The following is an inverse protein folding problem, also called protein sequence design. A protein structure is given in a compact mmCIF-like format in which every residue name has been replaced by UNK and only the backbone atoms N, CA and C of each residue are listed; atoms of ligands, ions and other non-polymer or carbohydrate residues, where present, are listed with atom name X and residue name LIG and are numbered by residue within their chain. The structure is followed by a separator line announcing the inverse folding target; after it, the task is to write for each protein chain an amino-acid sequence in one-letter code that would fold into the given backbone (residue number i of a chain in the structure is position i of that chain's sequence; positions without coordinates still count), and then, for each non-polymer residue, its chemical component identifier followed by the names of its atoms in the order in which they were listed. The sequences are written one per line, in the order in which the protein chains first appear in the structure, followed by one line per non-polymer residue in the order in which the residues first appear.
data_IF_598139664677
#
_entry.id   IF_598139664677
#
_cell.length_a   1.000
_cell.length_b   1.000
_cell.length_c   1.000
_cell.angle_alpha   90.00
_cell.angle_beta   90.00
_cell.angle_gamma   90.00
#
_symmetry.space_group_name_H-M   'P 1'
#
loop_
_entity.id
_entity.type
_entity.pdbx_description
1 polymer ?
#
# COMPACT_ATOMS: atom_id res chain seq x y z
N UNK A 1 -9.14 -0.03 7.69
CA UNK A 1 -8.64 0.28 6.33
C UNK A 1 -8.29 -1.82 5.52
N UNK A 2 -7.48 -2.01 5.99
CA UNK A 2 -7.21 -3.39 5.26
C UNK A 2 -8.49 -4.19 5.09
N UNK A 3 -9.34 -4.56 6.37
CA UNK A 3 -10.36 -5.45 6.40
C UNK A 3 -11.39 -4.98 5.42
N UNK A 4 -11.42 -3.47 4.59
CA UNK A 4 -12.86 -3.07 4.43
C UNK A 4 -12.20 -3.41 2.55
N UNK A 5 -10.79 -4.12 1.78
CA UNK A 5 -10.29 -4.10 0.55
C UNK A 5 -11.18 -5.00 -0.09
N UNK A 6 -11.92 -5.88 0.20
CA UNK A 6 -12.47 -7.07 -0.48
C UNK A 6 -14.07 -6.22 -0.74
N UNK A 7 -15.19 -5.74 -0.47
CA UNK A 7 -16.09 -5.28 -0.62
C UNK A 7 -16.01 -4.20 -1.32
N UNK A 8 -15.12 -3.28 -0.71
CA UNK A 8 -14.75 -2.07 -1.64
C UNK A 8 -14.61 -2.57 -3.21
N UNK A 9 -13.20 -3.00 -2.79
CA UNK A 9 -12.73 -3.33 -4.33
C UNK A 9 -13.73 -3.92 -5.23
N UNK A 10 -14.57 -5.07 -4.66
CA UNK A 10 -15.98 -5.61 -5.78
C UNK A 10 -17.08 -4.37 -6.13
N UNK A 11 -17.18 -3.25 -5.57
CA UNK A 11 -17.84 -2.31 -5.88
C UNK A 11 -17.47 -0.91 -7.33
N UNK A 12 -16.00 -1.05 -6.33
CA UNK A 12 -14.68 -0.72 -6.99
C UNK A 12 -14.98 -0.95 -8.88
N UNK A 13 -15.13 -2.47 -8.41
CA UNK A 13 -14.70 -3.79 -9.47
C UNK A 13 -16.10 -3.45 -10.43
N UNK A 14 -17.08 -3.82 -10.01
CA UNK A 14 -18.56 -4.21 -10.75
C UNK A 14 -19.32 -2.88 -11.09
N UNK A 15 -19.19 -1.84 -10.61
CA UNK A 15 -19.91 -0.39 -10.63
C UNK A 15 -19.35 0.55 -11.28
N UNK A 16 -18.75 1.41 -10.25
CA UNK A 16 -18.21 2.42 -10.71
C UNK A 16 -16.90 2.88 -9.49
N UNK A 17 -15.80 3.56 -9.80
CA UNK A 17 -15.08 3.97 -8.93
C UNK A 17 -15.33 5.46 -8.43
N UNK A 18 -16.47 5.98 -8.99
CA UNK A 18 -17.18 7.63 -8.26
C UNK A 18 -18.07 7.11 -7.21
N UNK A 19 -19.12 6.04 -7.58
CA UNK A 19 -19.96 5.67 -6.45
C UNK A 19 -19.10 5.32 -4.98
N UNK A 20 -17.51 4.62 -5.39
CA UNK A 20 -17.02 3.92 -4.00
C UNK A 20 -16.19 5.18 -3.23
N UNK A 21 -16.13 6.34 -4.31
CA UNK A 21 -15.27 7.42 -3.56
C UNK A 21 -16.62 7.81 -3.18
N UNK A 22 -18.07 8.02 -3.53
CA UNK A 22 -18.96 8.54 -2.42
C UNK A 22 -19.27 7.94 -1.24
N UNK A 23 -18.98 6.31 -1.17
CA UNK A 23 -19.34 5.78 0.20
C UNK A 23 -17.88 6.15 0.87
N UNK A 24 -16.83 6.17 0.11
CA UNK A 24 -15.76 7.01 1.10
C UNK A 24 -15.70 8.51 2.12
N UNK A 25 -16.65 9.08 1.35
CA UNK A 25 -16.60 9.89 1.75
C UNK A 25 -17.34 10.58 2.86
N UNK A 26 -18.73 10.15 2.91
CA UNK A 26 -19.46 9.49 4.17
C UNK A 26 -19.08 9.22 4.92
N UNK A 27 -18.71 7.89 4.56
CA UNK A 27 -17.44 6.72 5.75
C UNK A 27 -16.53 7.70 6.33
N UNK A 28 -16.08 9.05 6.13
CA UNK A 28 -14.86 9.16 5.78
C UNK A 28 -15.45 10.44 7.33
N UNK A 29 -16.75 11.32 7.15
CA UNK A 29 -16.85 11.84 7.59
C UNK A 29 -17.84 11.44 8.70
N UNK A 30 -18.64 10.37 8.78
CA UNK A 30 -19.62 10.01 9.84
C UNK A 30 -18.49 8.36 10.62
N UNK A 31 -16.77 8.67 10.11
CA UNK A 31 -15.71 8.03 11.46
C UNK A 31 -15.30 9.01 12.38
N UNK A 32 -14.71 10.15 11.40
CA UNK A 32 -13.73 11.03 12.53
C UNK A 32 -14.59 12.21 13.18
N UNK A 33 -15.69 12.37 12.57
CA UNK A 33 -16.72 13.52 13.03
C UNK A 33 -16.95 13.09 14.69
N UNK A 34 -17.62 11.70 14.60
CA UNK A 34 -18.02 11.05 15.89
C UNK A 34 -16.92 11.03 17.19
N UNK A 35 -15.48 10.62 16.42
CA UNK A 35 -14.21 10.21 17.43
C UNK A 35 -13.86 12.08 17.93
N UNK A 36 -14.12 12.94 17.13
CA UNK A 36 -14.00 14.26 17.96
C UNK A 36 -15.15 14.48 18.52
N UNK A 37 -16.34 14.36 18.87
CA UNK A 37 -16.98 14.43 19.44
C UNK A 37 -16.97 13.92 21.05
N UNK A 38 -16.37 12.13 20.82
CA UNK A 38 -15.56 11.67 21.97
C UNK A 38 -14.76 11.82 22.43
N UNK A 39 -13.88 12.57 21.82
CA UNK A 39 -12.29 13.44 22.28
C UNK A 39 -12.79 14.58 23.82
N UNK A 40 -13.93 15.72 22.77
CA UNK A 40 -14.37 16.63 23.19
C UNK A 40 -15.17 15.60 24.69
N UNK A 41 -16.18 15.01 24.66
CA UNK A 41 -16.28 14.40 25.93
C UNK A 41 -16.14 13.99 27.11
N UNK A 42 -14.66 13.50 26.89
CA UNK A 42 -13.78 13.31 27.66
C UNK A 42 -13.96 11.43 27.84
N UNK A 43 -13.33 11.04 29.13
CA UNK A 43 -13.71 9.57 29.61
C UNK A 43 -14.95 9.30 29.65
N UNK A 44 -15.56 8.18 29.12
CA UNK A 44 -17.07 7.69 29.81
C UNK A 44 -17.95 8.73 28.44
N UNK A 45 -17.97 9.38 27.84
CA UNK A 45 -18.64 10.32 26.80
C UNK A 45 -19.55 9.44 25.75
N UNK A 46 -18.65 7.82 25.38
CA UNK A 46 -18.95 7.12 24.51
C UNK A 46 -18.45 6.09 24.46
N UNK A 47 -19.22 4.69 24.48
CA UNK A 47 -18.75 3.69 24.32
C UNK A 47 -17.39 2.74 23.95
N UNK A 48 -16.43 2.49 24.07
CA UNK A 48 -15.16 1.66 23.42
C UNK A 48 -15.22 1.17 21.74
N UNK A 49 -16.82 0.29 21.96
CA UNK A 49 -17.38 -0.57 20.73
C UNK A 49 -18.10 0.74 20.03
N UNK A 50 -18.53 1.77 20.17
CA UNK A 50 -19.06 2.64 19.15
C UNK A 50 -17.48 3.68 18.66
N UNK A 51 -16.86 3.90 19.48
CA UNK A 51 -15.51 4.56 18.81
C UNK A 51 -14.68 2.90 18.24
N UNK A 52 -14.57 2.26 18.44
CA UNK A 52 -13.93 1.17 17.63
C UNK A 52 -14.75 0.95 16.20
N UNK A 53 -16.10 1.11 16.01
CA UNK A 53 -16.89 1.05 14.81
C UNK A 53 -16.67 2.41 13.58
N UNK A 54 -16.48 3.79 14.64
CA UNK A 54 -16.68 4.83 13.87
C UNK A 54 -14.96 4.24 13.55
N UNK A 55 -14.06 3.97 14.21
CA UNK A 55 -12.44 4.15 13.71
C UNK A 55 -12.74 2.85 12.13
N UNK A 56 -13.24 2.08 12.54
CA UNK A 56 -13.44 0.86 11.55
C UNK A 56 -14.12 1.74 9.83
N UNK A 57 -15.35 3.15 10.14
CA UNK A 57 -15.77 3.38 9.20
C UNK A 57 -14.88 4.39 8.42
N UNK A 58 -13.70 5.01 9.62
CA UNK A 58 -12.97 5.81 8.89
C UNK A 58 -12.00 5.02 8.19
N UNK A 59 -11.66 3.86 8.38
CA UNK A 59 -10.69 2.88 7.57
C UNK A 59 -11.46 2.81 5.94
N UNK A 60 -12.47 2.36 6.48
CA UNK A 60 -13.68 1.89 5.20
C UNK A 60 -13.69 3.08 3.85
N UNK A 61 -13.92 4.27 4.73
CA UNK A 61 -13.78 5.57 3.70
C UNK A 61 -12.32 5.55 3.25
N UNK A 62 -11.34 5.78 3.95
CA UNK A 62 -10.16 5.86 3.32
C UNK A 62 -9.59 4.99 2.30
N UNK A 63 -9.74 3.24 2.76
CA UNK A 63 -9.89 1.87 1.71
C UNK A 63 -10.35 2.67 0.26
N UNK A 64 -11.99 2.81 0.45
CA UNK A 64 -12.98 3.22 -0.46
C UNK A 64 -12.55 4.67 -1.55
N UNK A 65 -11.77 5.87 -0.75
CA UNK A 65 -12.04 6.53 -1.72
C UNK A 65 -9.98 6.05 -2.64
N UNK A 66 -9.27 5.75 -1.51
CA UNK A 66 -7.81 5.22 -2.13
C UNK A 66 -8.28 4.49 -3.44
N UNK A 67 -9.23 3.08 -3.02
CA UNK A 67 -8.49 1.93 -4.13
C UNK A 67 -9.75 2.65 -5.75
N UNK A 68 -11.10 3.77 -5.59
CA UNK A 68 -11.36 4.21 -6.44
C UNK A 68 -10.27 4.89 -6.97
N UNK A 69 -9.21 6.12 -6.48
CA UNK A 69 -7.84 6.38 -6.78
C UNK A 69 -7.42 5.61 -7.67
N UNK A 70 -6.60 4.57 -7.39
CA UNK A 70 -5.89 3.64 -7.81
C UNK A 70 -6.14 2.86 -8.92
N UNK A 71 -7.40 2.28 -8.86
CA UNK A 71 -7.89 1.91 -9.91
C UNK A 71 -8.33 2.39 -11.61
N UNK A 72 -8.57 3.55 -10.70
CA UNK A 72 -8.81 5.43 -12.18
C UNK A 72 -7.52 4.87 -12.79
N UNK A 73 -6.09 5.51 -12.21
CA UNK A 73 -5.15 5.48 -12.44
C UNK A 73 -3.79 4.49 -13.08
N UNK A 74 -4.41 3.11 -12.58
CA UNK A 74 -3.73 1.53 -13.38
C UNK A 74 -4.81 1.67 -14.49
N UNK A 75 -6.53 2.01 -15.31
CA UNK A 75 -7.17 1.45 -16.34
C UNK A 75 -6.35 2.71 -17.14
N UNK A 76 -6.21 4.33 -16.54
CA UNK A 76 -5.83 4.77 -17.70
C UNK A 76 -4.45 4.82 -18.29
N UNK A 77 -3.53 4.03 -17.67
CA UNK A 77 -2.26 3.69 -18.01
C UNK A 77 -1.75 2.93 -18.23
N UNK A 78 -2.36 1.13 -19.13
CA UNK A 78 -1.87 0.06 -19.13
C UNK A 78 -0.73 0.22 -19.67
N UNK A 79 0.26 0.54 -20.13
CA UNK A 79 1.70 0.38 -20.78
C UNK A 79 2.33 1.13 -19.39
N UNK A 80 2.36 1.98 -18.54
CA UNK A 80 2.96 2.48 -17.70
C UNK A 80 2.48 2.28 -16.04
N UNK A 81 1.91 1.37 -15.86
CA UNK A 81 1.01 1.53 -14.61
C UNK A 81 1.80 1.94 -13.07
N UNK A 82 3.25 0.88 -13.07
CA UNK A 82 3.89 1.45 -12.24
C UNK A 82 4.26 2.91 -11.64
N UNK A 83 4.53 3.47 -12.94
CA UNK A 83 5.01 4.63 -12.71
C UNK A 83 3.37 5.63 -11.82
N UNK A 84 2.48 4.93 -13.45
CA UNK A 84 0.79 5.94 -13.20
C UNK A 84 0.00 5.68 -11.82
N UNK A 85 0.57 4.38 -11.05
CA UNK A 85 -0.13 4.31 -9.75
C UNK A 85 0.88 4.49 -8.50
N UNK A 86 2.40 4.55 -8.46
CA UNK A 86 3.22 5.25 -7.60
C UNK A 86 2.68 6.90 -7.11
N UNK A 87 2.06 7.51 -8.28
CA UNK A 87 1.61 9.37 -8.00
C UNK A 87 0.48 9.12 -6.48
N UNK A 88 -0.49 8.46 -7.03
CA UNK A 88 -1.23 8.68 -6.01
C UNK A 88 -1.13 7.27 -4.72
N UNK A 89 -0.49 6.60 -4.91
CA UNK A 89 0.41 6.05 -3.80
C UNK A 89 1.41 7.07 -3.00
N UNK A 90 1.98 7.50 -3.63
CA UNK A 90 2.94 8.42 -2.53
C UNK A 90 2.27 9.66 -2.13
N UNK A 91 1.26 10.34 -3.05
CA UNK A 91 0.36 11.22 -2.51
C UNK A 91 -0.24 10.75 -1.19
N UNK A 92 -0.73 9.86 -1.09
CA UNK A 92 -1.52 9.14 0.20
C UNK A 92 -0.11 9.12 1.31
N UNK A 93 0.96 8.55 1.16
CA UNK A 93 1.68 8.59 2.04
C UNK A 93 2.27 9.80 2.72
N UNK A 94 1.90 10.83 1.36
CA UNK A 94 2.75 12.07 2.10
C UNK A 94 1.78 13.24 3.08
N UNK A 95 0.34 12.45 2.90
CA UNK A 95 -0.48 12.88 3.17
C UNK A 95 -0.86 13.09 5.26
N UNK A 96 -0.05 12.59 5.47
CA UNK A 96 0.10 12.81 7.31
C UNK A 96 0.85 13.65 7.23
N UNK A 97 2.26 14.06 6.59
CA UNK A 97 2.54 15.17 6.42
C UNK A 97 2.17 16.11 6.53
N UNK A 98 1.02 16.64 5.19
CA UNK A 98 0.13 17.60 5.57
C UNK A 98 -0.26 18.42 6.30
N UNK A 99 -1.09 17.06 6.95
CA UNK A 99 -2.18 17.23 8.23
C UNK A 99 -1.11 17.39 9.56
N UNK A 100 -0.41 16.87 9.69
CA UNK A 100 0.78 17.12 10.99
C UNK A 100 0.83 18.22 11.25
N UNK A 101 1.25 19.00 9.64
CA UNK A 101 2.66 20.42 9.73
C UNK A 101 0.55 21.19 9.70
N UNK A 102 -0.69 21.40 9.08
CA UNK A 102 -1.63 22.38 9.17
C UNK A 102 -2.04 22.01 10.36
N UNK A 103 -1.97 20.75 11.19
CA UNK A 103 -2.46 21.14 12.70
C UNK A 103 -1.64 21.84 13.51
N UNK A 104 -0.16 21.54 13.66
CA UNK A 104 0.96 22.11 14.07
C UNK A 104 0.56 23.87 14.45
N UNK A 105 0.04 24.59 12.25
CA UNK A 105 0.35 25.83 12.48
C UNK A 105 -0.88 26.53 13.09
N UNK A 106 -2.67 25.77 12.67
CA UNK A 106 -3.50 25.49 12.99
C UNK A 106 -4.31 26.00 14.43
N UNK A 107 -4.08 24.52 14.97
CA UNK A 107 -4.18 24.19 16.18
C UNK A 107 -3.24 23.88 17.10
N UNK A 108 -2.16 24.42 17.30
CA UNK A 108 -1.23 24.02 18.64
C UNK A 108 -1.33 23.55 19.67
N UNK A 109 -1.02 22.53 20.04
CA UNK A 109 -1.52 22.01 20.75
C UNK A 109 -2.75 21.17 21.06
N UNK A 110 -4.31 21.83 20.30
CA UNK A 110 -5.37 20.84 20.39
C UNK A 110 -5.38 19.88 19.38
N UNK A 111 -5.32 18.85 20.09
CA UNK A 111 -5.90 17.26 19.59
C UNK A 111 -7.49 17.49 19.06
N UNK A 112 -8.33 18.13 19.46
CA UNK A 112 -9.76 18.45 18.77
C UNK A 112 -9.67 19.25 17.46
N UNK A 113 -8.99 19.61 17.67
CA UNK A 113 -8.69 20.90 16.30
C UNK A 113 -8.18 19.76 15.11
N UNK A 114 -7.40 19.15 15.73
CA UNK A 114 -6.62 17.89 14.61
C UNK A 114 -8.04 17.13 14.09
N UNK A 115 -8.56 16.27 14.87
CA UNK A 115 -9.30 15.64 14.56
C UNK A 115 -10.93 16.00 13.80
N UNK A 116 -11.14 17.21 14.19
CA UNK A 116 -11.94 18.42 13.15
C UNK A 116 -11.46 18.56 11.72
N UNK A 117 -10.12 19.01 11.90
CA UNK A 117 -9.51 18.97 10.49
C UNK A 117 -10.07 18.02 9.73
N UNK A 118 -9.23 16.71 10.11
CA UNK A 118 -9.27 15.39 9.37
C UNK A 118 -10.76 15.19 9.33
N UNK A 119 -11.85 15.40 9.55
CA UNK A 119 -13.26 14.97 9.71
C UNK A 119 -13.44 15.77 8.00
N UNK A 120 -13.40 17.44 8.13
CA UNK A 120 -13.85 17.66 6.91
C UNK A 120 -12.92 17.70 6.01
N UNK A 121 -11.42 18.32 6.31
CA UNK A 121 -10.64 18.20 4.81
C UNK A 121 -10.40 16.99 4.16
N UNK A 122 -10.79 15.68 5.27
CA UNK A 122 -10.19 14.35 4.17
C UNK A 122 -11.84 14.23 3.50
N UNK A 123 -13.02 14.63 3.80
CA UNK A 123 -14.04 14.51 3.38
C UNK A 123 -14.08 15.04 1.95
N UNK A 124 -13.72 16.54 2.57
CA UNK A 124 -13.81 17.41 1.31
C UNK A 124 -13.19 17.23 0.16
N UNK A 125 -11.64 16.73 0.32
CA UNK A 125 -11.14 16.18 -0.59
C UNK A 125 -11.49 15.52 -1.70
N UNK A 126 -12.35 13.68 -0.99
CA UNK A 126 -12.51 13.58 -1.50
C UNK A 126 -13.71 13.84 -2.43
N UNK A 127 -14.67 15.04 -1.98
CA UNK A 127 -15.86 15.38 -2.61
C UNK A 127 -15.35 15.83 -4.08
N UNK A 128 -14.31 17.30 -3.63
CA UNK A 128 -13.83 17.66 -4.91
C UNK A 128 -12.63 16.90 -5.85
N UNK A 129 -12.46 15.43 -5.45
CA UNK A 129 -11.83 14.43 -6.47
C UNK A 129 -12.84 13.85 -7.63
N UNK A 130 -13.88 13.38 -7.03
CA UNK A 130 -14.90 12.80 -7.45
C UNK A 130 -15.24 13.00 -9.20
N UNK A 131 -15.08 14.29 -9.44
CA UNK A 131 -15.40 14.74 -11.38
C UNK A 131 -13.87 14.00 -12.08
N UNK A 132 -12.99 14.10 -11.01
CA UNK A 132 -12.05 14.03 -11.78
C UNK A 132 -11.56 12.08 -11.89
N UNK A 133 -12.26 11.24 -11.01
CA UNK A 133 -12.22 9.70 -11.42
C UNK A 133 -13.08 9.41 -12.52
N UNK A 134 -12.16 9.35 -13.80
CA UNK A 134 -12.57 8.96 -14.87
C UNK A 134 -12.09 8.15 -15.75
N UNK A 135 -12.66 7.32 -15.22
CA UNK A 135 -12.06 5.57 -16.24
C UNK A 135 -11.84 6.68 -18.39
N UNK A 136 -10.92 7.10 -18.79
CA UNK A 136 -10.72 6.65 -20.18
C UNK A 136 -10.99 5.33 -20.88
N UNK A 137 -12.21 4.89 -21.37
CA UNK A 137 -11.67 3.91 -21.75
C UNK A 137 -10.90 3.98 -23.78
N UNK A 138 -9.95 3.12 -23.62
CA UNK A 138 -8.78 2.95 -24.45
C UNK A 138 -9.19 2.28 -25.48
N UNK A 139 -10.44 1.63 -25.31
CA UNK A 139 -10.66 0.73 -26.79
C UNK A 139 -11.93 1.50 -27.52
N UNK A 140 -11.47 2.38 -27.98
CA UNK A 140 -12.48 3.41 -28.93
C UNK A 140 -11.23 3.77 -30.22
N UNK A 141 -11.16 2.92 -30.76
CA UNK A 141 -9.90 2.90 -31.95
C UNK A 141 -8.87 2.12 -32.50
N UNK A 142 -9.73 0.84 -32.22
CA UNK A 142 -9.14 -0.43 -33.62
C UNK A 142 -9.76 -1.88 -33.07
N UNK A 143 -11.07 -1.75 -32.94
CA UNK A 143 -11.13 -3.11 -33.34
C UNK A 143 -12.33 -3.01 -34.30
N UNK A 144 -12.01 -3.20 -35.33
CA UNK A 144 -13.03 -4.13 -36.85
C UNK A 144 -13.57 -5.03 -36.03
N UNK A 145 -14.77 -4.79 -35.14
CA UNK A 145 -15.72 -6.15 -35.06
C UNK A 145 -15.87 -6.68 -36.69
N UNK A 146 -15.58 -7.83 -36.51
CA UNK A 146 -15.90 -8.31 -38.36
C UNK A 146 -17.26 -8.80 -37.75
N UNK A 147 -18.18 -8.39 -38.39
CA UNK A 147 -19.66 -9.00 -38.69
C UNK A 147 -19.45 -9.91 -38.71
N UNK A 148 -20.17 -11.28 -38.46
CA UNK A 148 -20.47 -12.19 -39.01
C UNK A 148 -21.40 -12.39 -40.10
N UNK A 149 -20.08 -12.56 -41.31
CA UNK A 149 -20.89 -12.77 -42.35
C UNK A 149 -21.52 -14.01 -42.69
N UNK A 150 -22.82 -14.12 -42.00
CA UNK A 150 -23.27 -15.43 -42.56
C UNK A 150 -23.57 -15.65 -44.40
N UNK A 151 -22.34 -16.30 -44.70
CA UNK A 151 -22.78 -16.65 -46.30
C UNK A 151 -23.92 -17.14 -46.53
N UNK A 152 -25.14 -16.50 -46.67
CA UNK A 152 -26.33 -16.99 -47.70
C UNK A 152 -25.71 -16.17 -49.09
N UNK A 153 -25.29 -17.14 -49.74
CA UNK A 153 -25.01 -16.65 -51.33
C UNK A 153 -25.85 -15.60 -51.30
N UNK A 154 -25.57 -14.95 -52.47
CA UNK A 154 -26.10 -13.83 -53.56
C UNK A 154 -24.90 -13.37 -54.43
N UNK A 155 -24.94 -13.91 -55.38
CA UNK A 155 -24.73 -13.46 -56.95
C UNK A 155 -23.77 -12.21 -57.21
N UNK A 156 -22.70 -12.32 -57.79
CA UNK A 156 -22.17 -11.15 -58.79
C UNK A 156 -22.30 -9.86 -59.13
N UNK A 157 -21.64 -8.72 -58.20
CA UNK A 157 -21.29 -7.42 -58.89
C UNK A 157 -20.29 -7.17 -58.85
N UNK A 158 -19.97 -7.22 -59.91
CA UNK A 158 -18.55 -5.93 -60.52
C UNK A 158 -17.26 -5.88 -59.58
N UNK A 159 -16.03 -6.05 -60.33
CA UNK A 159 -14.78 -5.90 -60.47
C UNK A 159 -14.53 -4.02 -59.96
N UNK A 160 -13.48 -3.99 -59.29
CA UNK A 160 -13.00 -2.70 -58.97
C UNK A 160 -11.33 -3.10 -58.41
N UNK A 161 -10.31 -2.49 -58.77
CA UNK A 161 -9.46 -2.34 -59.26
C UNK A 161 -8.45 -2.96 -58.63
N UNK A 162 -7.44 -4.09 -58.09
CA UNK A 162 -6.76 -3.75 -57.45
C UNK A 162 -5.29 -2.82 -57.69
N UNK A 163 -5.26 -2.02 -56.68
CA UNK A 163 -4.55 -0.87 -56.21
C UNK A 163 -3.06 -1.62 -55.42
N UNK A 164 -2.09 -1.57 -56.24
CA UNK A 164 -0.94 -2.13 -55.41
C UNK A 164 -0.69 -1.04 -53.67
N UNK A 165 -1.23 -1.45 -52.73
CA UNK A 165 -0.55 -1.07 -51.78
C UNK A 165 1.25 -1.55 -51.15
N UNK A 166 1.92 -0.61 -50.88
CA UNK A 166 3.17 -1.06 -50.98
C UNK A 166 3.17 -1.66 -49.54
N UNK A 167 4.34 -2.41 -49.09
CA UNK A 167 3.87 -3.63 -48.58
C UNK A 167 4.79 -2.87 -47.55
N UNK A 168 3.82 -2.55 -46.34
CA UNK A 168 4.36 -2.02 -44.87
C UNK A 168 4.54 -3.41 -44.18
N UNK A 169 5.91 -3.79 -44.16
CA UNK A 169 6.54 -4.68 -42.73
C UNK A 169 6.06 -4.67 -41.70
N UNK A 170 5.05 -4.56 -41.36
CA UNK A 170 4.15 -4.73 -40.00
C UNK A 170 4.98 -6.14 -39.24
N UNK A 171 6.16 -6.55 -38.69
CA UNK A 171 6.68 -7.80 -38.20
C UNK A 171 5.58 -7.94 -37.09
N UNK A 172 4.54 -8.52 -37.18
CA UNK A 172 3.64 -9.33 -35.82
C UNK A 172 4.47 -10.20 -35.12
N UNK A 173 5.64 -9.32 -34.29
CA UNK A 173 6.40 -10.25 -33.28
C UNK A 173 6.20 -9.81 -31.94
N UNK A 174 4.42 -9.46 -31.60
CA UNK A 174 3.78 -9.49 -30.33
C UNK A 174 3.18 -9.97 -30.36
N UNK A 175 3.22 -11.82 -30.07
CA UNK A 175 2.15 -12.83 -29.60
C UNK A 175 1.41 -12.16 -28.19
N UNK A 176 0.44 -11.37 -28.15
CA UNK A 176 -0.61 -10.95 -27.29
C UNK A 176 -0.37 -11.90 -26.18
N UNK A 177 0.59 -12.02 -25.29
CA UNK A 177 0.72 -12.85 -23.75
C UNK A 177 -1.07 -13.10 -23.72
N UNK A 178 -1.43 -14.37 -23.60
CA UNK A 178 -3.20 -14.12 -23.13
C UNK A 178 -2.72 -13.69 -21.69
N UNK A 179 -3.80 -12.44 -21.52
CA UNK A 179 -3.74 -11.73 -20.55
C UNK A 179 -4.48 -12.64 -19.42
N UNK A 180 -3.72 -13.33 -18.92
CA UNK A 180 -4.17 -14.17 -17.26
C UNK A 180 -5.11 -12.99 -16.35
N UNK A 181 -6.05 -13.22 -16.58
CA UNK A 181 -6.98 -12.45 -15.91
C UNK A 181 -7.68 -13.03 -14.69
N UNK A 182 -7.27 -13.85 -13.66
CA UNK A 182 -7.89 -14.27 -12.10
C UNK A 182 -7.87 -13.76 -11.10
N UNK A 183 -9.32 -13.36 -10.27
CA UNK A 183 -9.88 -12.07 -9.72
C UNK A 183 -10.37 -13.40 -8.91
N UNK A 184 -10.57 -12.35 -7.82
CA UNK A 184 -11.58 -13.35 -6.76
C UNK A 184 -11.01 -14.13 -5.57
N UNK A 185 -11.89 -15.22 -5.62
CA UNK A 185 -11.74 -16.92 -4.45
C UNK A 185 -10.71 -17.55 -5.30
N UNK A 186 -10.56 -17.21 -7.03
CA UNK A 186 -9.34 -18.16 -8.20
C UNK A 186 -8.17 -17.71 -7.66
N UNK A 187 -8.03 -16.72 -7.19
CA UNK A 187 -6.36 -16.08 -6.69
C UNK A 187 -6.23 -17.52 -5.55
N UNK A 188 -6.94 -17.35 -4.46
CA UNK A 188 -6.74 -18.51 -3.27
C UNK A 188 -6.07 -20.15 -3.53
N UNK A 189 -6.31 -20.65 -5.05
CA UNK A 189 -5.77 -21.60 -5.34
C UNK A 189 -4.06 -21.79 -5.83
N UNK A 190 -4.11 -20.34 -6.25
CA UNK A 190 -2.82 -19.99 -7.26
C UNK A 190 -1.61 -19.81 -5.73
N UNK A 191 -0.28 -20.93 -6.15
CA UNK A 191 0.68 -20.65 -5.34
C UNK A 191 1.43 -19.12 -5.45
N UNK A 192 1.29 -18.73 -6.27
CA UNK A 192 1.76 -17.26 -6.74
C UNK A 192 1.12 -16.55 -6.27
N UNK A 193 -0.43 -16.66 -5.31
CA UNK A 193 -0.93 -16.17 -4.27
C UNK A 193 -0.16 -15.51 -2.86
N UNK A 194 -0.05 -17.36 -2.44
CA UNK A 194 0.26 -17.19 -1.58
C UNK A 194 1.82 -16.74 -0.97
N UNK A 195 2.76 -17.02 -2.36
CA UNK A 195 4.23 -16.46 -1.99
C UNK A 195 4.19 -14.48 -2.25
N UNK A 196 3.35 -13.87 -2.29
CA UNK A 196 3.24 -12.73 -2.45
C UNK A 196 2.32 -12.33 -1.00
N UNK A 197 1.27 -12.67 -0.93
CA UNK A 197 0.41 -13.05 0.95
C UNK A 197 1.50 -12.91 2.04
N UNK A 198 2.95 -13.91 1.98
CA UNK A 198 3.85 -13.95 2.82
C UNK A 198 4.58 -13.20 2.36
N UNK A 199 5.08 -12.42 1.43
CA UNK A 199 6.31 -11.70 1.44
C UNK A 199 5.53 -10.39 2.11
N UNK A 200 4.39 -9.83 1.51
CA UNK A 200 3.49 -8.27 1.87
C UNK A 200 3.32 -8.81 3.43
N UNK A 201 2.97 -9.69 4.32
CA UNK A 201 2.69 -10.08 5.26
C UNK A 201 4.04 -9.83 6.11
N UNK A 202 5.16 -10.61 5.83
CA UNK A 202 6.63 -10.33 6.66
C UNK A 202 6.79 -8.83 6.43
N UNK A 203 6.83 -8.46 5.55
CA UNK A 203 7.55 -6.84 5.22
C UNK A 203 6.60 -6.17 5.86
N UNK A 204 5.68 -5.76 5.30
CA UNK A 204 4.39 -4.80 5.97
C UNK A 204 4.34 -5.08 7.31
N UNK A 205 4.07 -6.06 7.97
CA UNK A 205 3.69 -6.33 9.44
C UNK A 205 4.98 -5.54 10.02
N UNK A 206 6.68 -5.72 9.33
CA UNK A 206 7.61 -5.10 10.53
C UNK A 206 7.15 -3.84 10.03
N UNK A 207 7.17 -3.00 8.95
CA UNK A 207 6.61 -1.58 9.25
C UNK A 207 5.72 -0.87 9.82
N UNK A 208 4.85 -1.63 9.89
CA UNK A 208 3.44 -1.30 10.88
C UNK A 208 3.54 -1.59 12.42
N UNK A 209 4.05 -2.22 12.56
CA UNK A 209 4.58 -2.52 13.76
C UNK A 209 5.92 -1.15 14.07
N UNK A 210 6.84 -0.43 13.51
CA UNK A 210 7.55 0.41 13.74
C UNK A 210 6.15 1.63 13.77
N UNK A 211 5.95 1.55 12.60
CA UNK A 211 5.29 2.98 12.32
C UNK A 211 3.59 3.52 14.00
N UNK A 212 3.28 1.94 14.14
CA UNK A 212 1.98 2.14 15.31
C UNK A 212 3.04 2.69 16.65
N UNK A 213 3.97 2.24 16.50
CA UNK A 213 4.87 2.25 18.15
C UNK A 213 5.92 3.12 17.98
N UNK A 214 6.10 4.22 17.24
CA UNK A 214 7.11 4.67 17.18
C UNK A 214 7.15 5.72 18.68
N UNK A 215 5.86 6.28 18.38
CA UNK A 215 5.33 7.53 19.56
C UNK A 215 5.80 6.65 21.08
N UNK A 216 6.03 5.35 21.06
CA UNK A 216 6.16 4.81 22.33
C UNK A 216 7.44 4.77 22.49
N UNK A 217 8.32 4.48 21.43
CA UNK A 217 9.94 4.30 21.33
C UNK A 217 10.51 5.53 21.41
N UNK A 218 9.78 6.90 21.48
CA UNK A 218 10.50 8.29 21.53
C UNK A 218 10.12 8.73 22.65
N UNK A 219 8.95 8.11 23.35
CA UNK A 219 9.01 8.57 24.88
C UNK A 219 9.47 7.41 25.37
N UNK A 220 9.60 6.39 25.58
CA UNK A 220 10.69 6.00 26.67
C UNK A 220 12.07 6.06 26.21
N UNK A 221 12.98 6.44 24.84
CA UNK A 221 13.62 7.05 24.96
C UNK A 221 14.12 8.34 25.19
N UNK A 222 13.06 8.94 25.46
CA UNK A 222 13.18 10.50 25.30
C UNK A 222 13.45 10.74 27.39
N UNK A 223 12.47 9.67 27.89
CA UNK A 223 12.42 9.57 29.36
C UNK A 223 14.01 9.59 30.11
N UNK A 224 14.19 8.23 29.21
CA UNK A 224 15.39 7.87 29.72
C UNK A 224 16.81 8.63 29.35
N UNK A 225 16.59 9.16 28.67
CA UNK A 225 17.76 10.50 27.86
C UNK A 225 17.92 11.09 28.56
N UNK A 226 16.72 12.15 29.04
CA UNK A 226 16.67 13.25 29.76
C UNK A 226 15.00 13.37 30.50
N UNK A 227 15.27 13.18 31.89
CA UNK A 227 13.91 13.04 33.13
C UNK A 227 13.38 14.54 33.26
N UNK A 228 14.06 15.51 32.88
CA UNK A 228 13.46 16.74 32.67
C UNK A 228 12.75 17.23 31.54
N UNK A 229 12.40 16.29 30.38
CA UNK A 229 11.68 16.52 29.37
C UNK A 229 10.41 16.76 29.70
N UNK A 230 9.63 17.71 29.43
CA UNK A 230 8.32 18.21 29.61
C UNK A 230 7.77 17.34 28.70
N UNK A 231 6.17 16.70 28.79
CA UNK A 231 5.38 16.13 28.28
C UNK A 231 5.14 16.60 26.64
N UNK A 232 4.63 18.05 26.71
CA UNK A 232 4.71 18.52 25.76
C UNK A 232 5.91 18.62 24.48
N UNK A 233 6.66 18.36 24.67
CA UNK A 233 8.16 18.71 24.34
C UNK A 233 8.12 17.04 23.16
N UNK A 234 8.20 15.84 24.20
CA UNK A 234 8.19 14.27 23.48
C UNK A 234 6.85 14.23 22.56
N UNK A 235 5.92 14.62 23.01
CA UNK A 235 4.54 14.88 22.23
C UNK A 235 4.88 15.56 20.35
N UNK A 236 5.75 17.04 20.09
CA UNK A 236 5.88 17.21 19.54
C UNK A 236 7.10 16.44 18.56
N UNK A 237 8.00 16.10 19.57
CA UNK A 237 8.98 14.71 19.08
C UNK A 237 8.06 13.49 18.06
N UNK A 238 7.09 13.09 18.48
CA UNK A 238 6.38 11.59 18.36
C UNK A 238 5.80 12.66 17.27
N UNK A 239 5.28 13.32 16.88
CA UNK A 239 4.58 14.19 15.34
C UNK A 239 5.67 14.35 14.44
N UNK A 240 6.87 14.52 15.14
CA UNK A 240 8.16 14.71 13.73
C UNK A 240 8.79 13.55 13.27
N UNK A 241 8.80 12.69 14.00
CA UNK A 241 8.94 11.32 13.62
C UNK A 241 7.30 10.78 12.61
N UNK A 242 6.03 10.55 12.89
CA UNK A 242 5.40 10.77 11.79
C UNK A 242 5.80 11.63 10.71
N UNK A 243 6.23 12.32 10.53
CA UNK A 243 6.58 13.35 9.48
C UNK A 243 7.15 12.88 8.70
N UNK A 244 8.83 12.30 9.26
CA UNK A 244 10.00 11.73 9.13
C UNK A 244 9.41 10.46 7.94
N UNK A 245 8.54 9.68 8.94
CA UNK A 245 8.15 8.60 7.80
C UNK A 245 7.33 8.96 6.94
N UNK A 246 6.52 9.65 6.82
CA UNK A 246 5.55 9.91 5.54
C UNK A 246 6.51 10.51 4.45
N UNK A 247 7.61 11.59 4.56
CA UNK A 247 8.37 12.11 3.59
C UNK A 247 9.28 11.11 3.02
N UNK A 248 9.73 10.24 3.54
CA UNK A 248 10.51 9.13 3.15
C UNK A 248 9.80 7.91 2.87
N UNK A 249 8.51 7.79 2.84
CA UNK A 249 7.62 7.12 2.15
C UNK A 249 7.27 7.72 0.78
N UNK A 250 6.97 8.57 0.95
CA UNK A 250 6.59 9.47 -0.11
C UNK A 250 7.88 8.84 -1.48
N UNK A 251 8.98 9.29 -0.97
CA UNK A 251 10.35 9.25 -1.34
C UNK A 251 10.43 7.58 -2.21
N UNK A 252 9.97 7.16 -1.19
CA UNK A 252 10.06 5.43 -1.09
C UNK A 252 8.72 4.80 -2.59
N UNK A 253 8.43 5.57 -2.84
CA UNK A 253 6.79 4.88 -3.41
C UNK A 253 7.22 5.65 -4.48
N UNK A 254 7.48 7.05 -4.95
CA UNK A 254 7.61 7.38 -6.18
C UNK A 254 9.22 6.95 -6.46
N UNK A 255 10.60 6.42 -6.02
CA UNK A 255 11.21 5.68 -6.29
C UNK A 255 11.16 4.38 -7.10
N UNK A 256 10.82 3.74 -5.98
CA UNK A 256 10.33 2.60 -6.51
C UNK A 256 9.41 1.80 -7.64
N UNK A 257 8.14 2.88 -8.11
CA UNK A 257 7.67 2.72 -9.13
C UNK A 257 7.81 3.09 -10.01
N UNK A 258 8.59 4.06 -10.07
CA UNK A 258 9.27 4.61 -11.27
C UNK A 258 10.73 3.60 -11.93
N UNK A 259 11.38 3.20 -11.16
CA UNK A 259 12.38 2.37 -10.53
C UNK A 259 11.82 0.77 -11.19
N UNK A 260 11.13 0.69 -10.65
CA UNK A 260 10.44 -0.93 -11.21
C UNK A 260 10.15 -1.29 -12.91
N UNK A 261 9.12 0.28 -13.12
CA UNK A 261 9.47 0.44 -14.42
C UNK A 261 10.61 -0.27 -15.37
N UNK A 262 11.54 1.01 -15.08
CA UNK A 262 12.91 1.04 -15.88
C UNK A 262 13.86 -0.69 -15.35
N UNK A 263 14.14 -1.04 -13.77
CA UNK A 263 13.99 -2.65 -14.27
C UNK A 263 13.73 -3.72 -15.26
N UNK A 264 12.20 -3.65 -15.22
CA UNK A 264 11.43 -4.82 -16.31
C UNK A 264 11.80 -3.98 -17.73
N UNK A 265 12.01 -2.52 -17.94
CA UNK A 265 11.73 -2.49 -19.37
C UNK A 265 13.02 -2.61 -20.13
N UNK A 266 14.08 -1.82 -18.87
CA UNK A 266 15.55 -1.67 -19.50
C UNK A 266 16.60 -2.56 -19.17
N UNK A 267 16.29 -3.11 -17.96
CA UNK A 267 17.50 -4.46 -17.29
C UNK A 267 16.95 -5.91 -17.78
N UNK A 268 15.62 -5.94 -18.34
CA UNK A 268 14.78 -7.40 -18.49
C UNK A 268 14.96 -7.99 -16.82
N UNK A 269 15.39 -7.33 -16.04
CA UNK A 269 14.99 -8.04 -14.77
C UNK A 269 13.80 -7.88 -13.91
N UNK A 270 13.37 -9.27 -12.92
CA UNK A 270 12.29 -9.14 -12.20
C UNK A 270 12.06 -7.99 -10.99
N UNK A 271 10.36 -7.56 -11.42
CA UNK A 271 10.04 -6.81 -10.19
C UNK A 271 10.31 -6.70 -8.78
N UNK A 272 10.36 -8.11 -8.51
CA UNK A 272 11.33 -8.76 -6.98
C UNK A 272 12.61 -7.87 -6.59
N UNK A 273 13.60 -7.60 -7.29
CA UNK A 273 14.23 -6.99 -6.82
C UNK A 273 14.32 -5.71 -6.19
N UNK A 274 12.96 -4.97 -6.75
CA UNK A 274 12.73 -3.96 -5.93
C UNK A 274 12.56 -4.11 -4.22
N UNK A 275 11.32 -5.00 -4.25
CA UNK A 275 11.01 -5.95 -3.13
C UNK A 275 11.96 -6.60 -2.02
N UNK A 276 13.29 -6.81 -2.92
CA UNK A 276 14.81 -7.51 -2.03
C UNK A 276 15.53 -6.03 -1.61
N UNK A 277 15.31 -4.61 -2.19
CA UNK A 277 16.10 -3.48 -1.57
C UNK A 277 15.07 -3.42 -0.67
N UNK A 278 13.55 -3.31 -0.71
CA UNK A 278 12.72 -2.50 0.29
C UNK A 278 12.83 -3.87 1.62
N UNK A 279 13.25 -4.72 1.63
CA UNK A 279 13.07 -5.82 2.99
C UNK A 279 14.61 -5.71 3.31
N UNK A 280 15.77 -5.47 2.63
CA UNK A 280 17.67 -4.96 3.21
C UNK A 280 17.14 -3.58 4.17
N UNK A 281 16.24 -2.74 3.23
CA UNK A 281 16.39 -1.51 4.03
C UNK A 281 15.51 -1.42 5.40
N UNK A 282 14.75 -2.63 5.34
CA UNK A 282 13.85 -2.72 6.52
C UNK A 282 14.86 -3.80 7.52
N UNK A 283 15.37 -4.27 7.30
CA UNK A 283 16.92 -5.23 8.03
C UNK A 283 17.47 -4.16 8.92
N UNK A 284 18.17 -3.38 7.63
CA UNK A 284 18.83 -2.04 8.12
C UNK A 284 18.03 -1.19 9.28
N UNK A 285 17.13 -1.15 9.06
CA UNK A 285 15.88 -0.02 10.16
C UNK A 285 16.16 -0.88 10.96
N UNK A 286 15.91 -2.22 11.21
CA UNK A 286 15.37 -2.79 12.72
C UNK A 286 16.84 -3.27 13.60
N UNK A 287 17.96 -3.12 12.49
CA UNK A 287 19.14 -3.48 13.08
C UNK A 287 19.58 -1.60 13.89
N UNK A 288 19.70 -0.60 13.10
CA UNK A 288 19.52 0.33 13.94
C UNK A 288 18.94 0.66 14.96
N UNK A 289 16.98 0.19 15.18
CA UNK A 289 16.31 0.21 16.31
C UNK A 289 16.83 -0.68 17.48
N UNK A 290 17.20 -1.74 17.23
CA UNK A 290 18.20 -2.51 18.51
C UNK A 290 19.41 -2.09 18.88
N UNK A 291 20.06 -0.76 18.07
CA UNK A 291 21.18 -0.27 19.12
C UNK A 291 21.74 0.98 18.98
N UNK A 292 20.14 2.15 19.05
CA UNK A 292 20.16 3.44 18.99
C UNK A 292 19.46 3.15 20.35
N UNK A 293 20.66 3.75 21.19
CA UNK A 293 20.08 4.51 22.64
C UNK A 293 19.76 5.52 22.76
N UNK A 294 20.50 6.81 21.85
CA UNK A 294 20.24 8.30 22.00
C UNK A 294 19.04 8.76 20.90
N UNK A 295 17.97 9.55 21.64
CA UNK A 295 17.08 9.73 21.05
C UNK A 295 17.05 10.85 19.98
N UNK A 296 18.54 11.43 19.91
CA UNK A 296 18.78 11.93 18.83
C UNK A 296 19.07 11.11 17.37
N UNK A 297 19.09 10.40 17.26
CA UNK A 297 19.20 9.53 16.20
C UNK A 297 17.99 8.35 15.45
N UNK A 298 17.56 8.56 16.45
CA UNK A 298 16.03 7.97 16.29
C UNK A 298 15.03 8.28 14.65
N UNK A 299 15.48 9.24 14.38
CA UNK A 299 15.11 9.46 12.85
C UNK A 299 15.40 8.45 11.86
N UNK A 300 16.53 8.14 12.10
CA UNK A 300 16.97 6.77 10.96
C UNK A 300 16.27 5.94 11.17
N UNK A 301 16.01 5.30 12.39
CA UNK A 301 14.88 4.59 12.63
C UNK A 301 13.39 4.25 11.79
N UNK A 302 13.00 6.22 11.95
CA UNK A 302 11.93 6.13 11.22
C UNK A 302 11.65 6.63 9.84
N UNK A 303 13.24 7.38 9.57
CA UNK A 303 13.34 7.98 8.17
C UNK A 303 13.55 6.20 6.75
N UNK A 304 14.45 4.88 7.69
CA UNK A 304 14.67 3.82 6.92
C UNK A 304 13.74 3.20 6.84
N UNK A 305 12.48 3.12 8.06
CA UNK A 305 11.26 2.15 7.79
C UNK A 305 10.07 3.27 6.55
N UNK A 306 10.39 3.91 7.14
CA UNK A 306 9.44 5.00 5.79
C UNK A 306 9.85 4.97 4.49
N UNK A 307 10.97 4.56 4.52
CA UNK A 307 11.51 4.32 3.30
C UNK A 307 11.47 2.84 2.25
N UNK A 308 11.71 2.10 3.39
CA UNK A 308 11.40 0.71 2.63
C UNK A 308 10.03 0.42 2.85
N UNK A 309 9.20 0.64 3.83
CA UNK A 309 7.83 1.13 3.73
C UNK A 309 6.56 1.67 2.20
N UNK A 310 7.48 2.66 1.93
CA UNK A 310 7.31 3.81 0.73
C UNK A 310 7.28 2.44 -0.37
N UNK A 311 9.01 2.12 -0.40
CA UNK A 311 9.74 1.04 -1.62
C UNK A 311 8.65 -0.46 -1.68
N UNK A 312 7.99 -0.87 -0.70
CA UNK A 312 7.17 -1.92 -1.11
C UNK A 312 6.17 -1.19 -1.52
N UNK A 313 4.95 -0.71 -0.74
CA UNK A 313 3.88 -0.27 -1.54
C UNK A 313 3.71 0.56 -2.63
N UNK A 314 5.26 1.27 -3.28
CA UNK A 314 5.25 1.05 -4.88
C UNK A 314 5.57 0.17 -5.54
N UNK A 315 5.85 -0.71 -5.18
CA UNK A 315 6.13 -1.79 -6.17
C UNK A 315 5.47 -3.09 -6.25
N UNK A 316 4.56 -3.27 -5.54
CA UNK A 316 3.54 -4.32 -4.84
C UNK A 316 2.61 -4.07 -5.45
N UNK A 317 1.37 -3.29 -5.59
CA UNK A 317 0.69 -3.03 -6.85
C UNK A 317 0.71 -3.57 -8.21
N UNK A 318 1.92 -3.78 -8.20
CA UNK A 318 2.54 -3.80 -9.76
C UNK A 318 2.95 -5.35 -9.89
N UNK A 319 3.56 -5.92 -8.43
CA UNK A 319 3.92 -7.53 -8.69
C UNK A 319 2.25 -8.05 -8.77
N UNK A 320 1.02 -7.67 -8.19
CA UNK A 320 0.01 -8.67 -8.43
C UNK A 320 -0.50 -8.32 -9.13
N UNK A 321 -0.27 -7.38 -9.99
CA UNK A 321 -1.10 -6.94 -11.34
C UNK A 321 0.06 -7.65 -12.55
N UNK A 322 1.02 -7.85 -12.44
CA UNK A 322 2.06 -8.92 -13.36
C UNK A 322 1.20 -9.88 -13.19
N UNK A 323 1.05 -10.65 -11.45
CA UNK A 323 1.07 -12.10 -11.56
C UNK A 323 -0.51 -12.42 -12.00
N UNK A 324 -1.68 -11.59 -11.64
CA UNK A 324 -2.59 -12.16 -11.46
C UNK A 324 -4.05 -11.42 -12.89
N UNK A 325 -3.46 -9.98 -13.99
CA UNK A 325 -3.66 -9.33 -14.47
C UNK A 325 -4.40 -8.21 -13.58
N UNK A 326 -4.55 -6.90 -14.76
CA UNK A 326 -5.33 -6.13 -14.40
C UNK A 326 -6.76 -5.70 -13.86
N UNK A 327 -7.44 -6.68 -14.57
CA UNK A 327 -9.02 -7.02 -14.55
C UNK A 327 -9.15 -7.84 -13.18
N UNK A 328 -10.42 -6.94 -12.32
CA UNK A 328 -10.27 -7.44 -10.95
C UNK A 328 -9.14 -6.78 -10.23
N UNK A 329 -8.55 -6.24 -10.56
CA UNK A 329 -7.09 -5.57 -9.60
C UNK A 329 -7.49 -4.99 -8.05
N UNK A 330 -8.63 -4.13 -7.76
CA UNK A 330 -8.94 -3.93 -6.77
C UNK A 330 -9.79 -4.92 -5.24
N UNK A 331 -10.59 -5.81 -6.32
CA UNK A 331 -10.73 -7.31 -5.20
C UNK A 331 -9.36 -7.84 -5.17
N UNK A 332 -8.51 -8.40 -5.59
CA UNK A 332 -7.30 -8.86 -6.00
C UNK A 332 -6.48 -8.33 -4.55
N UNK A 333 -6.25 -7.04 -4.89
CA UNK A 333 -5.35 -5.83 -3.53
C UNK A 333 -6.26 -5.99 -2.35
N UNK A 334 -7.49 -6.23 -2.66
CA UNK A 334 -8.34 -6.63 -1.29
C UNK A 334 -7.78 -7.87 -0.21
N UNK A 335 -7.81 -9.05 -1.38
CA UNK A 335 -6.86 -9.97 -0.92
C UNK A 335 -5.86 -9.97 -0.34
N UNK A 336 -4.76 -9.17 -0.65
CA UNK A 336 -3.60 -8.86 -0.47
C UNK A 336 -3.24 -8.00 0.72
N UNK A 337 -4.01 -7.02 0.86
CA UNK A 337 -4.21 -6.26 2.19
C UNK A 337 -4.79 -7.14 3.33
N UNK A 338 -5.01 -7.96 3.13
CA UNK A 338 -5.41 -9.18 4.31
C UNK A 338 -4.19 -9.31 5.00
N UNK A 339 -3.27 -9.72 4.30
CA UNK A 339 -1.95 -10.11 4.75
C UNK A 339 -1.31 -8.83 6.24
N UNK A 340 -1.55 -7.75 5.67
CA UNK A 340 -0.83 -6.50 6.71
C UNK A 340 -1.83 -6.96 7.89
N UNK A 341 -3.34 -7.54 7.72
CA UNK A 341 -4.36 -7.23 8.55
C UNK A 341 -3.94 -8.36 9.63
N UNK A 342 -3.55 -10.04 9.09
CA UNK A 342 -2.55 -10.79 10.14
C UNK A 342 -1.46 -10.20 10.81
N UNK A 343 -0.70 -10.23 9.73
CA UNK A 343 0.23 -9.85 10.63
C UNK A 343 0.99 -8.69 11.04
N UNK A 344 0.12 -7.51 10.54
CA UNK A 344 0.14 -6.15 11.42
C UNK A 344 -0.16 -6.47 13.10
N UNK A 345 -1.53 -7.14 13.61
CA UNK A 345 -2.09 -7.71 14.38
C UNK A 345 -0.95 -8.51 15.26
N UNK A 346 -0.10 -9.51 14.90
CA UNK A 346 0.82 -10.45 15.48
C UNK A 346 1.68 -9.29 16.21
N UNK A 347 2.61 -8.56 14.96
CA UNK A 347 3.66 -7.60 15.70
C UNK A 347 3.50 -6.62 16.49
N UNK A 348 2.15 -6.21 16.29
CA UNK A 348 1.85 -5.03 17.25
C UNK A 348 1.39 -5.74 18.77
N UNK A 349 0.62 -6.57 18.70
CA UNK A 349 0.25 -7.44 20.32
C UNK A 349 2.19 -8.00 20.63
N UNK A 350 2.92 -8.21 19.95
CA UNK A 350 3.88 -8.99 20.74
C UNK A 350 4.53 -7.37 20.47
N UNK A 351 4.64 -6.33 19.89
CA UNK A 351 5.46 -5.27 20.72
C UNK A 351 4.98 -4.84 21.86
N UNK A 352 3.67 -5.20 22.06
CA UNK A 352 3.25 -4.49 23.09
C UNK A 352 3.15 -5.12 24.55
N UNK A 353 3.26 -6.65 24.60
CA UNK A 353 3.76 -7.81 24.86
C UNK A 353 5.17 -6.88 25.41
N UNK A 354 6.02 -7.23 25.20
CA UNK A 354 7.27 -7.00 24.96
C UNK A 354 7.55 -5.49 25.53
N UNK A 355 6.82 -4.45 25.34
CA UNK A 355 7.22 -3.40 26.02
C UNK A 355 6.09 -2.63 27.38
N UNK A 356 5.34 -3.69 28.04
CA UNK A 356 4.32 -4.08 29.10
C UNK A 356 5.39 -4.72 29.99
N UNK A 357 5.92 -6.10 29.08
CA UNK A 357 6.44 -6.77 30.52
C UNK A 357 8.20 -5.98 30.73
N UNK A 358 8.33 -4.80 30.50
CA UNK A 358 9.13 -4.16 30.84
C UNK A 358 9.14 -2.82 31.38
N UNK A 359 7.59 -2.40 31.48
CA UNK A 359 6.74 -1.48 32.23
C UNK A 359 6.80 -1.36 34.12
N UNK A 360 6.72 -0.28 34.31
CA UNK A 360 6.49 0.02 35.97
C UNK A 360 5.29 0.61 36.12
N UNK A 361 4.02 0.37 36.36
CA UNK A 361 2.73 1.19 37.10
C UNK A 361 3.04 2.17 37.26
N UNK A 362 3.11 3.41 36.78
CA UNK A 362 3.20 4.77 37.42
C UNK A 362 2.40 5.49 38.27
N UNK A 363 2.12 5.99 39.91
CA UNK A 363 1.35 6.37 40.50
C UNK A 363 -0.04 7.04 39.77
N UNK A 364 -0.04 7.62 38.19
CA UNK A 364 -0.85 7.87 37.50
C UNK A 364 -1.88 6.79 37.41
N UNK A 365 -1.67 5.74 37.33
CA UNK A 365 -2.24 4.93 36.71
C UNK A 365 -1.85 4.05 35.75
N UNK A 366 -0.77 4.78 35.10
CA UNK A 366 0.02 4.49 33.12
C UNK A 366 0.87 3.30 33.19
N UNK A 367 0.97 2.97 32.75
CA UNK A 367 2.53 1.73 32.60
C UNK A 367 3.60 3.07 31.79
N UNK A 368 4.58 3.45 32.69
CA UNK A 368 5.70 3.70 31.34
C UNK A 368 6.85 2.71 31.91
N UNK A 369 7.97 2.95 30.86
CA UNK A 369 9.00 2.38 30.67
C UNK A 369 10.31 3.54 30.35
N UNK A 370 10.62 3.34 31.45
CA UNK A 370 11.89 3.97 31.93
C UNK A 370 13.56 3.53 31.61
N UNK A 371 13.42 2.32 30.79
CA UNK A 371 14.13 1.39 30.82
C UNK A 371 14.98 1.59 29.23
N UNK A 372 14.63 2.86 28.55
CA UNK A 372 14.70 3.15 27.11
C UNK A 372 14.28 2.41 26.13
N UNK A 373 15.67 1.82 25.56
CA UNK A 373 16.23 1.25 24.38
C UNK A 373 15.25 -0.56 25.39
N UNK A 374 15.67 -0.89 26.02
CA UNK A 374 15.74 -2.68 26.37
C UNK A 374 13.70 -2.36 26.65
N UNK A 375 13.10 -1.50 26.39
CA UNK A 375 11.36 -1.63 26.45
C UNK A 375 10.76 -2.53 25.03
N UNK A 376 11.64 -1.96 24.02
CA UNK A 376 10.90 -2.76 22.69
C UNK A 376 12.07 -2.71 22.13
N UNK A 377 13.64 -3.79 22.18
CA UNK A 377 14.64 -3.86 21.71
C UNK A 377 14.20 -5.76 21.07
N UNK A 378 13.09 -6.70 22.20
CA UNK A 378 13.01 -7.24 22.10
C UNK A 378 11.96 -7.90 21.15
N UNK A 379 11.01 -6.38 20.24
CA UNK A 379 10.43 -6.88 19.43
C UNK A 379 10.96 -6.45 17.99
N UNK A 380 12.11 -5.99 18.09
CA UNK A 380 12.65 -5.31 17.30
C UNK A 380 13.75 -6.45 16.49
N UNK A 381 14.00 -7.36 17.43
CA UNK A 381 14.69 -8.95 17.15
C UNK A 381 13.99 -9.57 16.30
N UNK A 382 12.29 -9.68 16.78
CA UNK A 382 11.40 -10.38 15.98
C UNK A 382 11.21 -10.02 14.32
N UNK A 383 10.86 -8.43 14.90
CA UNK A 383 11.12 -8.15 13.21
C UNK A 383 12.20 -7.83 12.49
N UNK A 384 13.07 -8.19 12.44
CA UNK A 384 14.54 -8.40 12.13
C UNK A 384 14.66 -9.59 11.55
N UNK A 385 14.08 -11.03 12.10
CA UNK A 385 14.13 -12.17 11.66
C UNK A 385 13.56 -12.08 10.30
N UNK A 386 12.09 -11.28 10.91
CA UNK A 386 11.17 -11.08 9.91
C UNK A 386 11.23 -10.37 8.55
N UNK A 387 12.29 -9.42 8.57
CA UNK A 387 12.97 -8.65 7.69
C UNK A 387 14.17 -9.73 6.70
N UNK A 388 14.73 -10.16 7.27
CA UNK A 388 15.66 -11.07 6.74
C UNK A 388 14.82 -12.67 6.08
N UNK A 389 13.87 -12.84 6.51
CA UNK A 389 12.92 -14.32 5.83
C UNK A 389 12.13 -13.32 4.81
N UNK A 390 11.86 -11.85 4.59
CA UNK A 390 11.16 -11.50 3.65
C UNK A 390 12.74 -10.89 2.36
N UNK A 391 13.52 -11.16 2.73
CA UNK A 391 14.65 -11.32 1.68
C UNK A 391 14.49 -12.83 0.92
N UNK A 392 14.84 -13.74 2.04
CA UNK A 392 14.56 -14.90 1.44
C UNK A 392 13.37 -15.08 0.61
N UNK A 393 11.96 -14.58 0.98
CA UNK A 393 11.30 -15.20 0.24
C UNK A 393 11.02 -13.91 -1.00
N UNK A 394 11.72 -12.74 -1.18
CA UNK A 394 12.17 -11.94 -2.34
C UNK A 394 12.92 -13.25 -3.40
N UNK A 395 13.92 -13.63 -3.23
CA UNK A 395 14.90 -14.23 -3.72
C UNK A 395 14.05 -15.51 -4.35
N UNK A 396 13.36 -15.65 -3.81
CA UNK A 396 12.68 -17.43 -3.70
C UNK A 396 11.62 -16.90 -4.75
N UNK A 397 11.35 -16.12 -4.70
CA UNK A 397 10.31 -15.48 -5.87
C UNK A 397 10.69 -14.70 -7.27
N UNK A 398 12.23 -14.46 -7.21
CA UNK A 398 12.91 -14.35 -8.10
C UNK A 398 13.26 -15.63 -9.15
N UNK A 399 13.48 -16.50 -8.53
CA UNK A 399 14.24 -18.14 -8.91
C UNK A 399 12.55 -18.39 -9.14
N UNK A 400 11.54 -18.63 -8.74
CA UNK A 400 10.04 -19.15 -9.28
C UNK A 400 9.55 -18.32 -10.26
N UNK A 401 9.95 -17.27 -10.60
CA UNK A 401 9.66 -16.52 -11.86
C UNK A 401 10.60 -16.68 -12.66
N UNK A 402 11.80 -17.12 -12.63
CA UNK A 402 12.94 -17.78 -13.88
C UNK A 402 12.38 -18.95 -14.24
N UNK A 403 12.25 -19.87 -13.14
CA UNK A 403 11.78 -20.95 -13.38
C UNK A 403 10.58 -21.38 -14.46
N UNK A 404 9.28 -20.40 -13.78
CA UNK A 404 8.35 -20.39 -15.11
C UNK A 404 8.78 -20.09 -16.51
N UNK A 405 9.51 -19.07 -16.59
CA UNK A 405 9.89 -18.54 -18.12
C UNK A 405 10.41 -19.50 -18.98
N UNK A 406 11.67 -20.44 -18.01
CA UNK A 406 12.57 -21.30 -18.93
C UNK A 406 11.15 -22.52 -19.05
N UNK A 407 10.60 -22.76 -17.88
CA UNK A 407 9.30 -23.80 -18.71
C UNK A 407 8.34 -23.44 -19.59
N UNK A 408 7.94 -22.04 -19.55
CA UNK A 408 7.14 -21.77 -20.78
C UNK A 408 7.94 -21.39 -22.45
N UNK A 409 9.26 -21.34 -22.25
CA UNK A 409 10.05 -21.38 -23.39
C UNK A 409 10.04 -23.01 -23.68
N UNK A 410 10.58 -23.76 -22.90
CA UNK A 410 10.80 -25.27 -23.35
C UNK A 410 9.67 -25.96 -23.85
N UNK A 411 8.10 -25.32 -23.17
CA UNK A 411 6.99 -25.73 -23.93
C UNK A 411 6.27 -24.98 -25.45
N UNK A 412 6.84 -24.16 -26.01
CA UNK A 412 7.06 -23.16 -26.95
C UNK A 412 7.72 -23.41 -28.26
N UNK A 413 9.26 -24.02 -27.59
CA UNK A 413 10.16 -25.04 -28.71
C UNK A 413 9.57 -26.65 -28.78
N UNK A 414 9.13 -27.13 -27.97
CA UNK A 414 8.36 -28.23 -28.13
C UNK A 414 6.94 -28.24 -28.90
N UNK A 415 6.17 -27.16 -29.28
CA UNK A 415 5.41 -26.95 -30.01
C UNK A 415 5.70 -26.56 -31.54
N UNK A 416 7.03 -25.83 -31.35
CA UNK A 416 7.39 -25.47 -32.82
C UNK A 416 8.05 -26.75 -33.33
N UNK A 417 8.05 -27.92 -32.88
CA UNK A 417 9.33 -29.04 -33.54
C UNK A 417 8.01 -29.83 -33.76
N UNK A 418 7.16 -29.78 -33.16
CA UNK A 418 5.87 -30.65 -33.31
C UNK A 418 5.33 -30.66 -34.63
#
# INVERSE_FOLDING_TARGET
MYASGIPMGMITDRKSPRLTAIIGMFALLAGYYPIKIAYDKGPGGMSVGVISLCSFLSGVGSCAAFGAALKTATLNWPTHRGSATACPLAAFGLSAFFYTVIAGLAFPGDTSGLLMLLSLATSLLVLVSIPFLIVVDHQSGTSYTVLPTNERGRRDSNLLQSAKSHGSRYKASVIPQPETNITGVALLSKPDFWQLWVLMGLLTGVGLMTINNIGHDVQALWSHWDPTASKAFVADRQLWHVSIISVCSFLGRLSSGIGSDFIVKRLHHSRFWCAAVSATIFSFAQLCAIKIGDPRYLWTVSGLTGLAYGVLFGVFPALVVDAFGPDGFAVNWGFMTLAPVVSGNIYNLFYGAAYDSNSVVEPDGQRGCELGLKCYRTAYFVTLVSSVLGIIACFWGIHAEHARKRRALEEHETHRDA
#
